data_IF_298242118410
#
_entry.id   IF_298242118410
#
_cell.length_a   1.000
_cell.length_b   1.000
_cell.length_c   1.000
_cell.angle_alpha   90.00
_cell.angle_beta   90.00
_cell.angle_gamma   90.00
#
_symmetry.space_group_name_H-M   'P 1'
#
loop_
_entity.id
_entity.type
_entity.pdbx_description
1 polymer ?
#
# COMPACT_ATOMS: atom_id res chain seq x y z
N UNK A 1 -9.34 -11.62 43.77
CA UNK A 1 -8.59 -11.90 42.50
C UNK A 1 -8.64 -11.70 41.27
N UNK A 2 -10.00 -10.75 40.44
CA UNK A 2 -10.41 -10.87 39.47
C UNK A 2 -10.08 -10.02 38.71
N UNK A 3 -10.10 -8.79 39.60
CA UNK A 3 -9.58 -6.99 39.17
C UNK A 3 -8.71 -6.88 38.34
N UNK A 4 -7.58 -7.25 38.60
CA UNK A 4 -5.98 -6.88 38.06
C UNK A 4 -6.15 -7.81 36.60
N UNK A 5 -6.16 -9.03 36.49
CA UNK A 5 -6.38 -9.77 34.97
C UNK A 5 -7.27 -9.39 34.01
N UNK A 6 -8.76 -8.36 34.19
CA UNK A 6 -9.85 -7.86 33.61
C UNK A 6 -8.64 -6.59 33.06
N UNK A 7 -7.89 -5.73 33.77
CA UNK A 7 -7.03 -4.61 33.47
C UNK A 7 -5.92 -5.06 32.58
N UNK A 8 -5.58 -5.92 32.92
CA UNK A 8 -4.15 -5.94 31.89
C UNK A 8 -4.98 -6.92 30.54
N UNK A 9 -6.32 -7.47 30.51
CA UNK A 9 -6.52 -8.06 29.26
C UNK A 9 -7.44 -6.70 28.30
N UNK A 10 -7.43 -5.92 28.92
CA UNK A 10 -8.36 -4.93 28.27
C UNK A 10 -7.27 -3.83 27.61
N UNK A 11 -5.99 -3.73 28.21
CA UNK A 11 -5.04 -2.84 27.97
C UNK A 11 -4.11 -3.68 26.71
N UNK A 12 -3.98 -5.05 26.69
CA UNK A 12 -3.38 -5.82 25.54
C UNK A 12 -4.95 -5.97 24.45
N UNK A 13 -5.79 -5.70 24.40
CA UNK A 13 -6.77 -5.77 23.44
C UNK A 13 -6.87 -4.34 22.78
N UNK A 14 -6.82 -3.52 23.74
CA UNK A 14 -6.43 -2.13 22.69
C UNK A 14 -4.75 -1.92 22.11
N UNK A 15 -4.12 -2.70 22.67
CA UNK A 15 -2.75 -2.84 21.76
C UNK A 15 -3.00 -3.73 20.64
N UNK A 16 -3.65 -4.46 20.49
CA UNK A 16 -3.53 -5.36 19.67
C UNK A 16 -4.71 -4.43 18.26
N UNK A 17 -5.38 -3.62 19.08
CA UNK A 17 -6.38 -2.89 17.63
C UNK A 17 -5.51 -1.97 17.16
N UNK A 18 -4.81 -1.13 18.07
CA UNK A 18 -3.80 -0.34 17.66
C UNK A 18 -3.08 -0.88 16.30
N UNK A 19 -2.39 -1.83 17.04
CA UNK A 19 -1.39 -2.59 15.72
C UNK A 19 -2.11 -2.82 14.31
N UNK A 20 -3.65 -3.74 15.10
CA UNK A 20 -4.07 -3.74 13.76
C UNK A 20 -4.26 -2.75 12.61
N UNK A 21 -5.19 -1.45 13.23
CA UNK A 21 -5.02 -0.57 12.54
C UNK A 21 -3.50 0.16 11.55
N UNK A 22 -2.23 0.20 12.49
CA UNK A 22 -1.44 0.58 11.62
C UNK A 22 -0.80 -0.91 10.68
N UNK A 23 -1.19 -1.87 10.68
CA UNK A 23 -0.87 -2.98 9.51
C UNK A 23 -2.01 -2.24 8.26
N UNK A 24 -3.41 -1.91 8.94
CA UNK A 24 -3.96 -2.37 7.72
C UNK A 24 -3.47 -0.82 7.04
N UNK A 25 -3.04 0.62 8.08
CA UNK A 25 -2.83 1.73 7.05
C UNK A 25 -1.60 1.59 6.53
N UNK A 26 -0.10 0.53 6.50
CA UNK A 26 1.21 0.69 5.87
C UNK A 26 0.12 -0.33 4.43
N UNK A 27 -0.40 -1.30 4.71
CA UNK A 27 -0.96 -2.13 3.78
C UNK A 27 -1.61 -0.74 2.41
N UNK A 28 -2.54 -0.05 2.81
CA UNK A 28 -3.32 1.24 2.27
C UNK A 28 -2.29 2.04 1.67
N UNK A 29 -1.47 2.04 2.40
CA UNK A 29 0.06 3.64 1.92
C UNK A 29 0.37 2.87 0.67
N UNK A 30 1.00 1.37 1.16
CA UNK A 30 1.92 0.38 -0.12
C UNK A 30 1.24 1.14 -1.57
N UNK A 31 -0.10 0.04 -1.71
CA UNK A 31 -1.31 0.15 -2.24
C UNK A 31 -1.12 1.83 -3.46
N UNK A 32 -1.29 2.63 -2.46
CA UNK A 32 -1.77 3.78 -2.62
C UNK A 32 -0.33 4.85 -3.68
N UNK A 33 0.57 4.54 -3.08
CA UNK A 33 1.87 4.76 -3.64
C UNK A 33 2.58 3.78 -4.93
N UNK A 34 2.10 2.58 -5.10
CA UNK A 34 2.61 1.33 -5.97
C UNK A 34 1.27 1.63 -6.99
N UNK A 35 0.25 2.32 -7.08
CA UNK A 35 -1.25 2.71 -7.92
C UNK A 35 -0.41 4.27 -8.16
N UNK A 36 0.06 5.31 -7.51
CA UNK A 36 0.99 6.32 -8.20
C UNK A 36 1.72 6.31 -8.86
N UNK A 37 2.40 5.49 -8.30
CA UNK A 37 4.08 5.05 -8.81
C UNK A 37 3.66 4.03 -10.27
N UNK A 38 2.51 3.78 -10.89
CA UNK A 38 1.99 3.20 -12.12
C UNK A 38 1.84 4.34 -13.00
N UNK A 39 0.94 5.41 -11.87
CA UNK A 39 0.23 6.39 -12.72
C UNK A 39 0.95 7.55 -13.37
N UNK A 40 2.11 8.07 -12.16
CA UNK A 40 3.35 8.79 -13.07
C UNK A 40 4.47 8.14 -13.04
N UNK A 41 4.39 6.54 -13.59
CA UNK A 41 5.55 5.67 -13.84
C UNK A 41 5.34 6.28 -15.27
N UNK A 42 6.69 6.00 -15.96
CA UNK A 42 6.86 6.52 -17.55
C UNK A 42 7.56 4.60 -17.76
N UNK A 43 7.06 4.34 -18.91
CA UNK A 43 7.77 3.26 -19.80
C UNK A 43 8.36 3.63 -21.53
N UNK A 44 8.85 3.03 -21.85
CA UNK A 44 9.80 2.73 -23.12
C UNK A 44 8.85 1.80 -23.99
N UNK A 45 7.71 1.79 -24.86
CA UNK A 45 7.45 1.25 -25.81
C UNK A 45 8.20 1.08 -26.98
N UNK A 46 8.88 0.32 -27.45
CA UNK A 46 9.92 0.22 -28.99
C UNK A 46 8.75 -0.26 -29.87
N UNK A 47 8.67 0.24 -31.32
CA UNK A 47 7.91 -0.24 -32.18
C UNK A 47 8.86 -1.09 -32.96
N UNK A 48 7.99 -1.81 -33.40
CA UNK A 48 8.87 -2.86 -34.83
C UNK A 48 9.72 -2.39 -35.73
N UNK A 49 8.91 -0.89 -36.01
CA UNK A 49 9.79 -0.25 -37.06
C UNK A 49 10.76 1.11 -36.80
N UNK A 50 11.39 1.06 -35.16
CA UNK A 50 12.25 1.19 -34.48
C UNK A 50 12.02 2.26 -33.87
N UNK A 51 10.63 2.70 -33.76
CA UNK A 51 10.61 4.04 -33.36
C UNK A 51 10.48 4.20 -31.58
N UNK A 52 10.92 4.71 -30.76
CA UNK A 52 10.72 4.91 -28.82
C UNK A 52 9.84 5.84 -28.80
N UNK A 53 8.64 5.35 -28.33
CA UNK A 53 7.59 6.44 -27.66
C UNK A 53 7.40 6.10 -26.32
N UNK A 54 8.43 7.02 -25.43
CA UNK A 54 8.05 7.35 -23.61
C UNK A 54 6.17 7.16 -23.50
N UNK A 55 5.38 6.48 -23.16
CA UNK A 55 4.49 6.42 -22.54
C UNK A 55 4.67 6.62 -20.82
N UNK A 56 3.47 7.32 -20.61
CA UNK A 56 3.52 7.53 -18.98
C UNK A 56 1.63 6.89 -18.55
N UNK A 57 2.19 6.55 -17.29
CA UNK A 57 0.98 6.48 -16.36
C UNK A 57 -0.05 5.08 -16.96
N UNK A 58 -1.32 5.07 -17.75
CA UNK A 58 -2.03 3.91 -17.95
C UNK A 58 -1.90 3.83 -18.94
N UNK A 59 -0.80 4.69 -19.89
CA UNK A 59 -0.71 4.34 -21.00
C UNK A 59 0.55 3.06 -21.54
N UNK A 60 1.14 3.13 -20.47
CA UNK A 60 1.74 1.74 -20.59
C UNK A 60 1.70 0.56 -20.35
N UNK A 61 0.15 0.03 -19.98
CA UNK A 61 -0.48 -0.84 -19.68
C UNK A 61 -1.48 -0.81 -20.78
N UNK A 62 -1.76 0.01 -22.03
CA UNK A 62 -2.59 0.04 -23.04
C UNK A 62 -1.95 -0.49 -24.11
#
# INVERSE_FOLDING_TARGET
MNTEQNKRNFSLRRVAILVAIGVVAVMLTGIAIDRWRVRNGWCARFYPNGDRKILYGDDCWK
#
